data_IF_631680293878
#
_entry.id   IF_631680293878
#
_cell.length_a   1.000
_cell.length_b   1.000
_cell.length_c   1.000
_cell.angle_alpha   90.00
_cell.angle_beta   90.00
_cell.angle_gamma   90.00
#
_symmetry.space_group_name_H-M   'P 1'
#
loop_
_entity.id
_entity.type
_entity.pdbx_description
1 polymer ?
#
# COMPACT_ATOMS: atom_id res chain seq x y z
N UNK A 1 0.43 1.45 -10.12
CA UNK A 1 1.55 1.56 -9.89
C UNK A 1 1.45 2.94 -9.56
N UNK A 2 2.01 3.59 -10.33
CA UNK A 2 1.81 4.50 -10.32
C UNK A 2 1.24 5.37 -9.21
N UNK A 3 0.06 4.72 -8.75
CA UNK A 3 -0.58 5.77 -7.55
C UNK A 3 0.18 5.58 -6.29
N UNK A 4 1.03 4.55 -6.33
CA UNK A 4 1.64 4.75 -5.13
C UNK A 4 2.88 5.23 -4.74
N UNK A 5 3.78 5.64 -5.81
CA UNK A 5 4.92 5.82 -6.17
C UNK A 5 4.26 7.85 -6.22
N UNK A 6 3.04 8.34 -7.28
CA UNK A 6 2.89 9.47 -7.16
C UNK A 6 2.68 10.00 -5.64
N UNK A 7 1.97 9.46 -4.52
CA UNK A 7 1.40 10.06 -3.09
C UNK A 7 2.76 9.90 -2.56
N UNK A 8 3.80 8.78 -2.74
CA UNK A 8 5.21 8.87 -1.72
C UNK A 8 6.07 10.93 -2.53
N UNK A 9 5.48 10.57 -3.78
CA UNK A 9 6.39 12.00 -4.16
C UNK A 9 5.86 13.35 -3.70
N UNK A 10 4.38 13.20 -3.70
CA UNK A 10 3.82 14.45 -2.95
C UNK A 10 3.78 14.81 -1.32
N UNK A 11 3.80 13.30 -0.79
CA UNK A 11 4.46 13.49 0.76
C UNK A 11 5.84 14.06 0.95
N UNK A 12 7.08 13.62 -0.05
CA UNK A 12 7.99 14.06 0.64
C UNK A 12 8.51 15.12 -0.50
N UNK A 13 7.64 15.89 -1.26
CA UNK A 13 7.80 16.80 -2.18
C UNK A 13 8.72 16.68 -3.18
N UNK A 14 8.86 15.64 -3.46
CA UNK A 14 9.93 15.32 -4.74
C UNK A 14 8.94 14.98 -5.90
N UNK A 15 10.06 14.54 -6.76
CA UNK A 15 9.39 13.76 -8.13
C UNK A 15 9.07 12.56 -8.05
N UNK A 16 8.04 12.18 -8.70
CA UNK A 16 7.75 10.76 -9.22
C UNK A 16 8.49 10.01 -9.63
N UNK A 17 9.72 10.58 -10.81
CA UNK A 17 10.52 9.82 -11.36
C UNK A 17 11.69 9.13 -10.06
N UNK A 18 11.60 10.18 -9.30
CA UNK A 18 12.91 10.15 -8.27
C UNK A 18 12.04 9.19 -7.37
N UNK A 19 11.01 8.80 -7.22
CA UNK A 19 10.99 7.83 -6.25
C UNK A 19 10.29 6.66 -7.11
N UNK A 20 10.04 6.30 -8.09
CA UNK A 20 10.33 5.36 -8.83
C UNK A 20 11.66 4.85 -9.00
N UNK A 21 12.62 5.70 -9.67
CA UNK A 21 14.01 5.22 -9.47
C UNK A 21 14.40 4.35 -8.37
N UNK A 22 13.87 4.83 -6.82
CA UNK A 22 13.94 4.56 -5.69
C UNK A 22 13.44 3.08 -5.65
N UNK A 23 12.03 3.21 -5.90
CA UNK A 23 11.44 2.15 -5.37
C UNK A 23 11.90 0.70 -6.31
N UNK A 24 12.54 1.18 -7.87
CA UNK A 24 13.31 0.06 -8.47
C UNK A 24 14.34 -0.59 -7.85
N UNK A 25 15.20 -0.16 -7.14
CA UNK A 25 16.49 0.17 -6.71
C UNK A 25 15.99 -1.08 -5.32
N UNK A 26 15.15 -0.54 -4.67
CA UNK A 26 14.53 -1.30 -3.03
C UNK A 26 14.13 -2.24 -3.60
N UNK A 27 13.52 -2.86 -4.66
CA UNK A 27 12.77 -4.08 -5.18
C UNK A 27 14.10 -4.87 -5.37
N UNK A 28 14.91 -4.64 -5.91
CA UNK A 28 16.25 -5.52 -6.62
C UNK A 28 17.43 -5.53 -5.51
N UNK A 29 17.18 -5.30 -3.94
CA UNK A 29 17.49 -5.51 -2.83
C UNK A 29 18.57 -4.41 -2.41
N UNK A 30 18.86 -3.46 -2.88
CA UNK A 30 19.06 -2.27 -2.38
C UNK A 30 18.77 -1.87 -1.10
N UNK A 31 19.33 -1.13 -0.14
CA UNK A 31 19.37 -0.67 0.95
C UNK A 31 19.00 0.72 1.16
N UNK A 32 18.35 0.93 1.75
CA UNK A 32 18.56 2.51 2.15
C UNK A 32 20.19 3.52 1.98
N UNK A 33 21.13 2.88 3.32
CA UNK A 33 22.20 3.21 3.09
C UNK A 33 23.14 3.12 1.64
N UNK A 34 23.00 2.20 1.49
CA UNK A 34 23.54 2.09 -0.06
C UNK A 34 23.13 2.63 -1.12
N UNK A 35 21.53 3.29 -0.98
CA UNK A 35 21.25 3.91 -2.18
C UNK A 35 22.00 5.56 -2.07
N UNK A 36 21.65 5.66 -0.63
CA UNK A 36 22.01 7.12 -0.28
C UNK A 36 23.88 7.41 -0.31
N UNK A 37 24.20 6.00 -0.37
CA UNK A 37 25.81 6.31 -0.53
C UNK A 37 26.32 6.41 -1.98
N UNK A 38 25.66 5.46 -2.85
CA UNK A 38 26.33 5.12 -4.26
C UNK A 38 25.17 4.87 -4.76
N UNK A 39 23.87 5.64 -4.86
CA UNK A 39 22.82 5.81 -5.69
C UNK A 39 22.55 7.31 -5.78
N UNK A 40 22.92 8.30 -5.03
CA UNK A 40 22.41 9.59 -5.74
C UNK A 40 22.23 10.00 -6.41
N UNK A 41 22.50 9.61 -7.64
CA UNK A 41 22.59 10.60 -8.68
C UNK A 41 21.30 9.66 -9.25
N UNK A 42 21.17 8.17 -9.62
CA UNK A 42 19.91 7.51 -9.53
C UNK A 42 18.56 8.22 -8.97
N UNK A 43 18.54 8.43 -8.23
CA UNK A 43 17.28 9.47 -7.15
C UNK A 43 17.44 10.59 -6.97
N UNK A 44 18.43 11.28 -7.79
CA UNK A 44 18.12 12.81 -7.89
C UNK A 44 18.24 13.02 -6.25
N UNK A 45 19.46 12.73 -6.20
CA UNK A 45 19.53 13.05 -4.42
C UNK A 45 18.75 13.38 -3.12
N UNK A 46 18.05 12.34 -3.16
CA UNK A 46 17.28 12.17 -2.10
C UNK A 46 18.28 11.52 -0.75
N UNK A 47 18.12 12.32 0.35
CA UNK A 47 18.88 12.40 1.38
C UNK A 47 18.61 10.83 2.26
N UNK A 48 19.18 10.26 3.34
CA UNK A 48 18.51 8.91 4.26
C UNK A 48 17.38 9.27 4.74
N UNK A 49 16.92 10.77 5.19
CA UNK A 49 15.92 10.83 5.51
C UNK A 49 15.10 10.59 4.61
N UNK A 50 14.97 11.38 3.71
CA UNK A 50 13.90 10.80 2.90
C UNK A 50 13.54 9.40 1.88
N UNK A 51 15.10 9.10 1.83
CA UNK A 51 14.84 7.89 1.55
C UNK A 51 14.17 6.54 2.94
N UNK A 52 14.60 6.66 4.03
CA UNK A 52 13.93 6.09 4.91
C UNK A 52 12.25 6.47 4.70
N UNK A 53 12.12 7.82 4.81
CA UNK A 53 10.22 7.64 4.91
C UNK A 53 9.89 7.14 3.96
N UNK A 54 10.24 7.31 2.48
CA UNK A 54 9.77 6.45 1.23
C UNK A 54 9.78 5.08 1.77
N UNK A 55 10.76 4.35 1.44
CA UNK A 55 10.90 2.92 2.31
C UNK A 55 9.67 2.38 3.10
N UNK A 56 9.13 3.34 4.13
CA UNK A 56 8.16 2.79 5.50
C UNK A 56 7.21 3.22 4.87
N UNK A 57 6.74 4.54 3.84
CA UNK A 57 5.72 4.77 3.35
C UNK A 57 5.39 3.46 2.04
N UNK A 58 6.37 3.14 1.23
CA UNK A 58 6.15 2.43 0.38
C UNK A 58 5.30 0.89 0.45
N UNK A 59 6.34 0.43 1.82
CA UNK A 59 5.32 -1.08 2.24
C UNK A 59 4.06 -0.73 3.39
N UNK A 60 4.27 0.24 3.39
CA UNK A 60 2.63 0.69 4.08
C UNK A 60 1.17 1.11 2.97
N UNK A 61 2.37 1.38 2.19
CA UNK A 61 1.13 1.65 0.90
C UNK A 61 0.87 0.50 0.24
N UNK A 62 1.77 -0.60 0.14
CA UNK A 62 1.60 -1.65 -0.73
C UNK A 62 0.66 -2.38 0.01
N UNK A 63 0.71 -2.86 1.92
CA UNK A 63 -0.16 -3.26 2.51
C UNK A 63 -1.14 -2.96 2.00
N UNK A 64 -1.49 -1.54 2.20
CA UNK A 64 -3.09 -1.27 1.98
C UNK A 64 -3.56 -1.45 0.57
N UNK A 65 -2.62 -1.34 -0.58
CA UNK A 65 -2.99 -1.79 -1.75
C UNK A 65 -3.85 -3.26 -1.67
N UNK A 66 -2.75 -3.94 -1.11
CA UNK A 66 -3.33 -5.66 -1.08
C UNK A 66 -4.30 -5.87 -0.72
N UNK A 67 -4.28 -5.20 0.63
CA UNK A 67 -5.48 -5.39 1.64
C UNK A 67 -6.88 -4.66 0.60
N UNK A 68 -6.78 -3.46 0.14
CA UNK A 68 -7.73 -2.88 -0.38
C UNK A 68 -8.24 -3.95 -1.77
N UNK A 69 -7.51 -4.88 -2.32
CA UNK A 69 -7.82 -5.78 -3.42
C UNK A 69 -7.88 -6.62 -2.80
N UNK A 70 -7.90 -7.48 -1.39
CA UNK A 70 -8.83 -8.16 -0.94
C UNK A 70 -9.76 -8.50 -0.03
N UNK A 71 -10.32 -6.79 -0.25
CA UNK A 71 -11.56 -6.23 0.28
C UNK A 71 -12.19 -6.57 -0.62
N UNK A 72 -11.77 -5.92 -1.84
CA UNK A 72 -12.64 -6.06 -3.15
C UNK A 72 -13.23 -7.23 -3.21
N UNK A 73 -12.12 -8.21 -3.59
CA UNK A 73 -12.49 -9.15 -4.15
C UNK A 73 -13.49 -9.84 -3.23
N UNK A 74 -13.31 -9.63 -1.80
CA UNK A 74 -14.15 -10.80 -0.79
C UNK A 74 -15.43 -10.22 -1.12
N UNK A 75 -15.59 -9.00 -0.85
CA UNK A 75 -17.06 -8.11 -1.48
C UNK A 75 -17.69 -8.40 -2.80
N UNK A 76 -16.87 -9.02 -3.95
CA UNK A 76 -17.57 -9.08 -5.05
C UNK A 76 -18.10 -10.21 -5.06
N UNK A 77 -17.32 -11.45 -4.21
CA UNK A 77 -17.17 -13.09 -4.18
C UNK A 77 -19.11 -13.07 -3.81
N UNK A 78 -19.14 -12.15 -2.92
CA UNK A 78 -20.49 -12.24 -2.03
C UNK A 78 -21.66 -11.32 -2.87
N UNK A 79 -21.29 -11.08 -3.84
CA UNK A 79 -22.08 -10.02 -4.85
C UNK A 79 -22.73 -8.80 -4.21
N UNK A 80 -22.40 -8.52 -3.20
CA UNK A 80 -22.48 -6.72 -2.07
C UNK A 80 -22.07 -6.02 -3.06
N UNK A 81 -20.70 -5.98 -4.03
CA UNK A 81 -20.03 -4.84 -4.03
C UNK A 81 -20.58 -3.86 -5.37
N UNK A 82 -20.87 -2.82 -5.03
CA UNK A 82 -21.82 -2.17 -6.04
C UNK A 82 -20.41 -1.05 -6.50
N UNK A 83 -21.21 0.07 -7.29
CA UNK A 83 -19.93 1.10 -7.60
C UNK A 83 -20.22 1.96 -6.79
N UNK A 84 -20.62 2.51 -5.94
CA UNK A 84 -20.58 3.58 -4.64
C UNK A 84 -19.65 2.93 -3.77
N UNK A 85 -19.53 1.40 -3.63
CA UNK A 85 -19.02 0.96 -2.63
C UNK A 85 -17.27 1.07 -3.00
N UNK A 86 -17.31 0.26 -4.27
CA UNK A 86 -15.82 0.13 -4.77
C UNK A 86 -15.42 1.54 -4.85
N UNK A 87 -16.12 2.59 -5.09
CA UNK A 87 -15.38 4.09 -5.25
C UNK A 87 -14.69 4.11 -4.07
N UNK A 88 -15.26 4.35 -2.80
CA UNK A 88 -15.39 4.21 -1.22
C UNK A 88 -14.12 3.66 -0.84
N UNK A 89 -14.33 2.04 -1.64
CA UNK A 89 -12.63 1.06 -0.89
C UNK A 89 -12.05 2.13 -1.99
N UNK A 90 -11.75 2.16 -3.03
CA UNK A 90 -10.86 2.71 -3.74
C UNK A 90 -10.26 3.63 -3.32
N UNK A 91 -10.79 5.00 -2.76
CA UNK A 91 -10.68 6.28 -2.17
C UNK A 91 -10.13 6.10 -0.80
N UNK A 92 -10.59 4.70 0.18
CA UNK A 92 -9.43 5.08 1.04
C UNK A 92 -8.11 5.14 0.99
N UNK A 93 -7.60 5.79 1.97
CA UNK A 93 -6.26 6.02 2.07
C UNK A 93 -5.71 5.69 2.95
N UNK A 94 -5.97 4.83 3.72
CA UNK A 94 -5.77 4.26 5.32
C UNK A 94 -6.45 3.15 5.50
N UNK A 95 -5.40 2.04 6.34
CA UNK A 95 -5.93 0.78 6.61
C UNK A 95 -7.14 0.64 7.31
N UNK A 96 -7.68 1.98 8.27
CA UNK A 96 -8.62 1.65 9.10
C UNK A 96 -10.09 2.09 8.38
N UNK A 97 -9.71 2.91 7.43
CA UNK A 97 -10.70 3.31 6.60
C UNK A 97 -11.08 2.21 6.24
N UNK A 98 -10.02 1.64 5.13
CA UNK A 98 -10.35 0.22 4.52
C UNK A 98 -11.14 -0.55 5.38
N UNK A 99 -10.70 -0.85 6.45
CA UNK A 99 -11.62 -1.95 7.91
C UNK A 99 -12.92 -1.45 7.93
N UNK A 100 -13.09 -0.31 8.07
CA UNK A 100 -14.32 0.09 8.63
C UNK A 100 -15.41 0.07 7.67
N UNK A 101 -15.30 -0.12 6.30
CA UNK A 101 -15.96 -0.12 4.55
C UNK A 101 -16.02 -1.61 4.87
N UNK A 102 -15.11 -2.31 5.22
CA UNK A 102 -15.10 -4.03 5.02
C UNK A 102 -16.00 -4.39 5.95
N UNK A 103 -16.16 -3.59 7.09
CA UNK A 103 -16.90 -4.31 8.37
C UNK A 103 -17.52 -4.72 8.66
N UNK A 104 -18.80 -4.19 7.67
CA UNK A 104 -20.71 -5.09 7.56
C UNK A 104 -20.30 -5.87 6.74
N UNK A 105 -19.11 -6.24 5.72
CA UNK A 105 -19.17 -7.32 4.54
C UNK A 105 -18.22 -8.52 5.24
N UNK A 106 -17.84 -8.46 6.18
CA UNK A 106 -16.59 -9.31 6.85
C UNK A 106 -16.87 -10.37 6.80
N UNK A 107 -16.80 -11.34 6.30
CA UNK A 107 -17.73 -12.89 6.57
C UNK A 107 -17.53 -13.58 8.06
N UNK A 108 -18.54 -14.13 8.50
CA UNK A 108 -18.59 -14.15 9.76
C UNK A 108 -17.83 -15.44 9.86
N UNK A 109 -16.64 -15.83 10.40
CA UNK A 109 -16.27 -17.08 10.57
C UNK A 109 -15.87 -17.52 11.59
N UNK A 110 -16.69 -17.71 12.54
CA UNK A 110 -16.21 -18.18 13.30
C UNK A 110 -16.77 -19.24 13.22
N UNK A 111 -16.79 -19.94 13.31
CA UNK A 111 -17.13 -20.47 13.16
C UNK A 111 -16.66 -21.30 13.08
N UNK A 112 -15.80 -21.35 12.86
CA UNK A 112 -15.27 -22.25 12.67
C UNK A 112 -14.61 -22.52 13.86
N UNK A 113 -14.82 -21.93 14.52
CA UNK A 113 -14.45 -22.90 15.10
C UNK A 113 -15.05 -23.06 15.81
N UNK A 114 -15.33 -22.99 16.13
CA UNK A 114 -16.06 -23.54 16.44
C UNK A 114 -16.48 -24.61 16.03
N UNK A 115 -16.21 -24.76 15.77
CA UNK A 115 -16.69 -25.95 15.41
C UNK A 115 -15.51 -26.00 15.52
N UNK A 116 -15.59 -26.64 15.56
CA UNK A 116 -14.57 -27.50 16.23
C UNK A 116 -14.65 -28.04 16.52
N UNK A 117 -15.15 -27.95 17.15
CA UNK A 117 -14.86 -28.81 17.67
C UNK A 117 -15.38 -29.37 17.47
N UNK A 118 -14.85 -29.14 17.60
CA UNK A 118 -15.57 -30.10 17.90
C UNK A 118 -15.44 -30.23 17.38
#
# INVERSE_FOLDING_TARGET
MNSISRRIAEELGVREQQVNATVTLLDEGATVPFIARYRKEVTGSLDDSQLRTLEERLRYLRELEDRRGTILNSIEEQGKLTDELRASIEAADTKNRLEDLYLPYKPKRRTKAQIARE
#
